data_IF_655692929450
#
_entry.id   IF_655692929450
#
_cell.length_a   1.000
_cell.length_b   1.000
_cell.length_c   1.000
_cell.angle_alpha   90.00
_cell.angle_beta   90.00
_cell.angle_gamma   90.00
#
_symmetry.space_group_name_H-M   'P 1'
#
loop_
_entity.id
_entity.type
_entity.pdbx_description
1 polymer ?
#
# COMPACT_ATOMS: atom_id res chain seq x y z
N UNK A 1 4.87 -13.75 15.99
CA UNK A 1 4.50 -12.33 15.07
C UNK A 1 3.55 -13.06 14.26
N UNK A 2 2.63 -11.47 14.12
CA UNK A 2 1.23 -11.71 13.24
C UNK A 2 1.08 -11.28 11.97
N UNK A 3 1.00 -12.06 10.80
CA UNK A 3 0.22 -11.16 9.72
C UNK A 3 -0.89 -12.17 8.71
N UNK A 4 -1.44 -11.55 8.33
CA UNK A 4 -2.25 -11.78 7.06
C UNK A 4 -2.22 -11.28 5.89
N UNK A 5 -2.48 -12.35 4.95
CA UNK A 5 -2.45 -11.82 3.49
C UNK A 5 -3.67 -11.39 3.42
N UNK A 6 -4.12 -10.44 2.64
CA UNK A 6 -5.24 -9.91 2.11
C UNK A 6 -5.44 -9.62 0.27
N UNK A 7 -6.09 -10.49 -0.03
CA UNK A 7 -6.21 -10.86 -1.67
C UNK A 7 -7.03 -10.20 -2.39
N UNK A 8 -7.33 -9.66 -3.43
CA UNK A 8 -8.21 -9.41 -4.69
C UNK A 8 -8.02 -9.66 -5.96
N UNK A 9 -9.09 -10.84 -6.79
CA UNK A 9 -8.64 -10.73 -7.45
C UNK A 9 -9.55 -9.67 -8.51
N UNK A 10 -8.57 -9.49 -10.12
CA UNK A 10 -8.95 -8.21 -10.53
C UNK A 10 -9.20 -8.76 -12.07
N UNK A 11 -10.50 -8.55 -12.47
CA UNK A 11 -10.09 -9.06 -14.27
C UNK A 11 -9.63 -8.04 -15.56
N UNK A 12 -8.44 -8.05 -15.21
CA UNK A 12 -7.47 -7.78 -16.12
C UNK A 12 -6.08 -8.10 -16.74
N UNK A 13 -5.51 -7.80 -17.44
CA UNK A 13 -4.15 -8.39 -17.27
C UNK A 13 -3.12 -7.74 -15.93
N UNK A 14 -2.47 -8.39 -15.65
CA UNK A 14 -1.98 -7.85 -14.43
C UNK A 14 -0.60 -6.84 -14.63
N UNK A 15 -0.09 -7.01 -15.67
CA UNK A 15 0.47 -5.36 -16.38
C UNK A 15 -0.08 -4.37 -15.99
N UNK A 16 -1.51 -4.62 -16.51
CA UNK A 16 -2.68 -3.29 -16.94
C UNK A 16 -2.63 -2.38 -15.49
N UNK A 17 -2.80 -3.75 -14.44
CA UNK A 17 -3.12 -3.12 -13.05
C UNK A 17 -2.01 -2.92 -12.40
N UNK A 18 -0.23 -3.54 -12.69
CA UNK A 18 0.77 -2.83 -12.39
C UNK A 18 1.17 -1.53 -12.49
N UNK A 19 0.90 -1.26 -13.96
CA UNK A 19 1.07 -0.15 -14.94
C UNK A 19 0.37 1.10 -14.18
N UNK A 20 -0.74 0.69 -13.86
CA UNK A 20 -2.03 1.57 -13.01
C UNK A 20 -1.58 1.82 -11.52
N UNK A 21 -1.13 0.78 -11.16
CA UNK A 21 -0.88 0.99 -9.49
C UNK A 21 -0.09 1.17 -8.82
N UNK A 22 1.65 1.11 -10.04
CA UNK A 22 2.67 1.86 -9.33
C UNK A 22 3.02 2.94 -9.69
N UNK A 23 2.30 3.40 -10.53
CA UNK A 23 1.95 5.24 -10.35
C UNK A 23 1.88 5.54 -9.46
N UNK A 24 2.38 6.76 -8.43
CA UNK A 24 2.06 7.13 -7.15
C UNK A 24 0.85 8.15 -7.06
N UNK A 25 1.10 8.80 -8.33
CA UNK A 25 -0.20 9.59 -8.64
C UNK A 25 -1.51 9.08 -8.44
N UNK A 26 -2.04 7.65 -8.91
CA UNK A 26 -3.05 7.28 -8.70
C UNK A 26 -3.16 6.36 -7.26
N UNK A 27 -2.29 6.26 -6.69
CA UNK A 27 -2.09 5.98 -5.16
C UNK A 27 -3.51 6.44 -4.25
N UNK A 28 -3.79 7.52 -4.10
CA UNK A 28 -5.11 8.63 -3.85
C UNK A 28 -6.82 7.47 -4.32
N UNK A 29 -6.13 6.99 -5.67
CA UNK A 29 -8.01 6.45 -6.09
C UNK A 29 -8.19 5.37 -5.80
N UNK A 30 -7.22 4.43 -4.74
CA UNK A 30 -7.02 3.02 -4.36
C UNK A 30 -7.00 2.92 -3.03
N UNK A 31 -6.27 3.53 -2.68
CA UNK A 31 -5.82 3.71 -0.84
C UNK A 31 -6.49 4.81 0.21
N UNK A 32 -7.53 4.23 0.21
CA UNK A 32 -8.00 5.29 0.74
C UNK A 32 -7.47 5.87 2.13
N UNK A 33 -6.38 5.49 3.07
CA UNK A 33 -5.80 5.79 3.89
C UNK A 33 -4.81 6.81 4.12
N UNK A 34 -4.41 7.23 2.62
CA UNK A 34 -3.13 8.19 2.26
C UNK A 34 -3.98 10.07 2.93
N UNK A 35 -5.33 10.12 3.38
CA UNK A 35 -5.26 11.63 3.98
C UNK A 35 -5.37 12.34 2.38
N UNK A 36 -5.00 13.77 2.53
CA UNK A 36 -4.97 14.47 1.62
C UNK A 36 -3.90 15.32 0.99
N UNK A 37 -4.18 16.13 -0.04
CA UNK A 37 -2.86 16.86 -0.53
C UNK A 37 -1.32 16.22 -0.36
N UNK A 38 -1.71 15.10 -1.60
CA UNK A 38 -0.72 14.05 -1.76
C UNK A 38 0.42 14.88 -2.73
N UNK A 39 1.47 14.98 -2.84
CA UNK A 39 2.30 15.91 -3.39
C UNK A 39 3.59 14.97 -3.27
N UNK A 40 4.60 15.28 -4.28
CA UNK A 40 5.85 14.92 -4.51
C UNK A 40 6.59 15.54 -4.14
N UNK A 41 7.78 15.21 -2.98
CA UNK A 41 9.14 15.63 -2.45
C UNK A 41 10.37 15.31 -2.85
N UNK A 42 10.92 15.54 -3.78
CA UNK A 42 12.30 15.11 -4.35
C UNK A 42 11.78 13.67 -4.84
N UNK A 43 12.19 12.20 -3.65
CA UNK A 43 12.37 10.75 -4.25
C UNK A 43 11.41 10.69 -3.29
N UNK A 44 10.57 10.98 -2.82
CA UNK A 44 9.57 10.94 -1.46
C UNK A 44 8.38 11.32 -1.96
N UNK A 45 7.26 10.96 -1.50
CA UNK A 45 5.92 11.26 -1.81
C UNK A 45 5.21 12.19 -0.05
N UNK A 46 4.61 13.05 -0.01
CA UNK A 46 4.15 13.88 1.28
C UNK A 46 3.07 13.78 1.33
N UNK A 47 2.24 12.98 2.20
CA UNK A 47 0.48 13.62 2.21
C UNK A 47 0.17 14.15 3.76
N UNK A 48 -1.18 14.63 3.77
CA UNK A 48 -1.83 14.77 5.45
C UNK A 48 -2.39 13.44 5.95
N UNK A 49 -2.40 12.69 7.27
CA UNK A 49 -3.34 12.31 7.72
C UNK A 49 -4.61 12.57 8.05
N UNK A 50 -5.87 11.86 8.38
CA UNK A 50 -7.03 12.38 9.21
C UNK A 50 -6.95 13.74 9.89
N UNK A 51 -6.16 13.67 10.86
CA UNK A 51 -5.80 14.21 11.79
C UNK A 51 -4.58 15.50 11.46
N UNK A 52 -4.74 15.72 9.89
CA UNK A 52 -3.49 16.63 9.50
C UNK A 52 -2.29 16.62 9.39
N UNK A 53 -1.55 15.93 9.86
CA UNK A 53 -0.30 15.45 10.58
C UNK A 53 0.39 15.03 8.67
N UNK A 54 2.06 15.57 8.65
CA UNK A 54 2.45 15.51 7.70
C UNK A 54 3.48 14.04 8.15
N UNK A 55 2.66 12.76 6.59
CA UNK A 55 3.17 11.69 6.59
C UNK A 55 4.19 11.74 5.19
N UNK A 56 5.18 11.01 5.02
CA UNK A 56 6.08 10.72 4.11
C UNK A 56 6.05 9.56 3.78
N UNK A 57 6.16 9.12 2.38
CA UNK A 57 5.72 8.12 1.98
C UNK A 57 6.86 7.91 0.95
N UNK A 58 7.62 6.62 0.70
CA UNK A 58 8.28 5.85 -0.08
C UNK A 58 7.83 4.76 -1.04
N UNK A 59 7.89 5.08 -2.47
CA UNK A 59 7.84 3.89 -3.20
C UNK A 59 8.43 2.70 -3.53
N UNK A 60 8.68 1.77 -3.87
CA UNK A 60 9.46 0.91 -5.03
C UNK A 60 9.94 1.14 -6.13
N UNK A 61 10.59 1.12 -6.59
CA UNK A 61 11.11 1.77 -8.23
C UNK A 61 10.11 0.57 -9.31
N UNK A 62 9.93 0.86 -10.47
CA UNK A 62 8.81 0.14 -11.26
C UNK A 62 9.87 -1.26 -11.54
N UNK A 63 9.83 -2.19 -11.49
CA UNK A 63 10.09 -3.47 -11.73
C UNK A 63 8.87 -4.50 -12.39
N UNK A 64 9.80 -5.73 -12.91
CA UNK A 64 9.09 -6.60 -13.48
C UNK A 64 8.40 -7.67 -12.76
N UNK A 65 8.71 -7.42 -11.49
CA UNK A 65 8.13 -8.49 -10.54
C UNK A 65 6.24 -8.34 -10.34
N UNK A 66 6.21 -7.26 -10.35
CA UNK A 66 4.83 -6.55 -9.59
C UNK A 66 4.91 -6.10 -8.27
N UNK A 67 5.83 -6.15 -7.69
CA UNK A 67 6.27 -5.41 -6.42
C UNK A 67 5.56 -3.83 -6.36
N UNK A 68 4.91 -3.64 -5.48
CA UNK A 68 4.44 -2.21 -5.02
C UNK A 68 4.45 -1.97 -3.73
N UNK A 69 5.54 -2.74 -3.47
CA UNK A 69 5.78 -1.83 -1.36
C UNK A 69 6.14 -0.77 -1.48
N UNK A 70 5.91 0.14 -0.34
CA UNK A 70 5.79 1.05 0.00
C UNK A 70 6.21 1.64 1.66
N UNK A 71 6.72 2.46 1.87
CA UNK A 71 7.13 2.94 3.36
C UNK A 71 6.41 4.22 3.83
N UNK A 72 5.42 3.91 4.80
CA UNK A 72 5.29 5.00 5.45
C UNK A 72 5.55 5.48 6.60
N UNK A 73 6.03 6.71 6.53
CA UNK A 73 6.73 7.20 7.75
C UNK A 73 5.79 8.03 8.59
N UNK A 74 5.51 7.96 9.85
CA UNK A 74 4.43 9.18 10.32
C UNK A 74 4.71 8.91 11.83
N UNK A 75 4.67 9.95 13.02
CA UNK A 75 5.21 9.81 14.19
C UNK A 75 6.07 9.32 14.59
N UNK A 76 6.80 8.99 13.83
CA UNK A 76 8.38 8.18 14.69
C UNK A 76 8.34 6.97 14.45
N UNK A 77 7.50 6.31 13.66
CA UNK A 77 6.95 5.03 12.84
C UNK A 77 7.52 5.18 11.73
N UNK A 78 7.96 4.06 11.45
CA UNK A 78 8.22 3.33 9.95
C UNK A 78 7.44 2.30 9.85
N UNK A 79 6.29 2.23 8.49
CA UNK A 79 5.13 0.84 8.52
C UNK A 79 5.91 0.89 7.03
N UNK A 80 6.23 -0.81 7.29
CA UNK A 80 6.22 -1.10 5.27
C UNK A 80 5.14 -2.30 5.33
N UNK A 81 5.24 -1.43 3.51
CA UNK A 81 3.58 -2.31 3.37
C UNK A 81 4.24 -3.34 2.37
N UNK A 82 4.28 -4.45 2.03
CA UNK A 82 4.36 -5.72 1.25
C UNK A 82 3.06 -5.15 0.09
N UNK A 83 3.02 -5.22 -0.67
CA UNK A 83 1.85 -5.10 -2.17
C UNK A 83 2.20 -5.82 -3.08
N UNK A 84 1.66 -6.82 -3.64
CA UNK A 84 2.49 -7.15 -5.03
C UNK A 84 1.13 -7.59 -6.06
N UNK A 85 1.17 -7.63 -7.34
CA UNK A 85 0.29 -7.91 -8.07
C UNK A 85 1.04 -8.90 -9.13
N UNK A 86 0.41 -10.35 -9.18
CA UNK A 86 1.02 -11.42 -10.09
C UNK A 86 -0.49 -11.47 -10.78
N UNK A 87 -0.01 -12.48 -12.00
CA UNK A 87 -0.46 -12.99 -12.80
C UNK A 87 -1.89 -14.09 -12.26
N UNK A 88 -2.86 -13.86 -12.79
CA UNK A 88 -4.43 -15.06 -12.39
C UNK A 88 -5.06 -15.36 -13.73
N UNK A 89 -4.44 -16.42 -14.16
CA UNK A 89 -4.85 -16.81 -15.72
C UNK A 89 -4.70 -15.53 -16.49
N UNK A 90 -6.35 -15.08 -17.11
CA UNK A 90 -6.50 -13.85 -18.24
C UNK A 90 -6.54 -12.42 -17.08
N UNK A 91 -6.59 -12.85 -15.83
CA UNK A 91 -6.64 -11.83 -14.86
C UNK A 91 -5.10 -11.30 -13.85
N UNK A 92 -5.39 -10.93 -12.94
CA UNK A 92 -4.63 -10.40 -11.67
C UNK A 92 -5.23 -10.76 -10.38
N UNK A 93 -4.09 -10.99 -9.50
CA UNK A 93 -4.36 -11.35 -7.73
C UNK A 93 -3.08 -10.01 -7.25
N UNK A 94 -3.87 -9.43 -6.49
CA UNK A 94 -3.26 -8.12 -6.04
C UNK A 94 -3.01 -8.69 -4.52
N UNK A 95 -1.98 -9.29 -3.93
CA UNK A 95 -2.02 -9.65 -2.45
C UNK A 95 -1.70 -8.12 -1.62
N UNK A 96 -1.99 -8.00 0.11
CA UNK A 96 -1.03 -7.02 0.06
C UNK A 96 -0.62 -7.68 1.48
N UNK A 97 0.21 -7.65 2.39
CA UNK A 97 1.01 -8.52 3.86
C UNK A 97 0.40 -7.70 4.84
N UNK A 98 -0.35 -7.52 5.42
CA UNK A 98 -0.53 -6.96 7.12
C UNK A 98 -0.21 -7.43 7.51
N UNK A 99 0.72 -6.61 8.87
CA UNK A 99 1.95 -7.23 9.77
C UNK A 99 1.46 -6.73 11.09
N UNK A 100 1.37 -7.32 12.31
CA UNK A 100 0.74 -6.96 13.54
C UNK A 100 2.05 -6.02 13.75
N UNK A 101 2.09 -4.94 14.43
CA UNK A 101 3.10 -4.59 14.88
C UNK A 101 3.21 -4.39 16.52
N UNK A 102 3.88 -4.01 16.98
CA UNK A 102 4.17 -4.17 18.54
C UNK A 102 2.83 -3.68 19.23
N UNK A 103 2.82 -2.35 19.17
CA UNK A 103 1.67 -1.94 19.40
C UNK A 103 0.16 -1.60 19.39
N UNK A 104 -0.12 -2.77 18.61
CA UNK A 104 -1.36 -2.98 17.66
C UNK A 104 -1.68 -4.21 18.34
N UNK A 105 -2.93 -3.98 19.16
CA UNK A 105 -3.92 -5.05 20.02
C UNK A 105 -4.75 -5.79 18.91
N UNK A 106 -4.55 -6.92 19.41
CA UNK A 106 -5.55 -8.32 18.58
C UNK A 106 -6.73 -7.47 17.44
N UNK A 107 -7.65 -7.11 18.89
CA UNK A 107 -8.55 -6.09 17.94
C UNK A 107 -8.52 -5.54 16.56
N UNK A 108 -7.68 -4.59 17.05
CA UNK A 108 -7.16 -3.93 15.49
C UNK A 108 -5.96 -4.00 14.71
N UNK A 109 -5.40 -5.51 15.17
CA UNK A 109 -5.53 -6.09 13.77
C UNK A 109 -6.80 -7.21 12.84
N UNK A 110 -7.11 -7.16 13.52
CA UNK A 110 -8.07 -7.98 13.18
C UNK A 110 -9.15 -7.34 12.57
N UNK A 111 -9.44 -6.06 12.89
CA UNK A 111 -10.74 -4.95 12.39
C UNK A 111 -9.23 -4.54 11.05
N UNK A 112 -8.29 -4.31 10.60
CA UNK A 112 -7.44 -3.69 10.13
C UNK A 112 -7.42 -4.91 8.68
N UNK A 113 -7.52 -6.11 9.31
CA UNK A 113 -7.67 -7.34 7.98
C UNK A 113 -8.85 -7.40 7.68
N UNK A 114 -10.02 -6.89 7.42
CA UNK A 114 -11.31 -7.19 7.56
C UNK A 114 -11.72 -6.06 6.33
N UNK A 115 -10.86 -4.20 6.82
CA UNK A 115 -11.09 -3.31 6.05
C UNK A 115 -10.93 -3.10 4.32
#
# INVERSE_FOLDING_TARGET
YKSSIITVSIDRDWRDVYDFASIPENFQRWAAGLGRRFERSGEEWTAQDPDGRLIRIRFSRPNEYGVLDHIVFADDKETRNAVRVVANGTGAEVMFVLLRTPDMTEAIFAADADA
#
